data_IF_520064457988
#
_entry.id   IF_520064457988
#
_cell.length_a   1.000
_cell.length_b   1.000
_cell.length_c   1.000
_cell.angle_alpha   90.00
_cell.angle_beta   90.00
_cell.angle_gamma   90.00
#
_symmetry.space_group_name_H-M   'P 1'
#
loop_
_entity.id
_entity.type
_entity.pdbx_description
1 polymer ?
#
# COMPACT_ATOMS: atom_id res chain seq x y z
N UNK A 1 -16.06 -33.21 -17.56
CA UNK A 1 -15.29 -32.07 -17.54
C UNK A 1 -15.82 -31.32 -18.04
N UNK A 2 -16.17 -30.23 -17.20
CA UNK A 2 -16.96 -28.88 -17.94
C UNK A 2 -16.25 -27.97 -18.27
N UNK A 3 -16.36 -27.52 -19.29
CA UNK A 3 -15.32 -26.96 -19.96
C UNK A 3 -15.64 -25.35 -19.37
N UNK A 4 -14.74 -24.49 -18.87
CA UNK A 4 -14.88 -23.00 -18.57
C UNK A 4 -15.27 -21.98 -19.61
N UNK A 5 -15.38 -22.62 -20.81
CA UNK A 5 -15.51 -22.05 -21.93
C UNK A 5 -17.49 -21.18 -22.02
N UNK A 6 -17.60 -22.55 -21.46
CA UNK A 6 -19.44 -22.10 -21.30
C UNK A 6 -20.14 -21.25 -20.25
N UNK A 7 -19.16 -21.48 -19.31
CA UNK A 7 -19.57 -19.87 -18.66
C UNK A 7 -19.73 -19.03 -18.61
N UNK A 8 -18.86 -18.36 -19.58
CA UNK A 8 -18.90 -16.89 -20.05
C UNK A 8 -19.80 -16.85 -20.96
N UNK A 9 -20.61 -17.84 -21.27
CA UNK A 9 -22.21 -16.97 -22.42
C UNK A 9 -23.47 -16.66 -21.70
N UNK A 10 -23.53 -16.23 -20.67
CA UNK A 10 -24.54 -16.61 -19.57
C UNK A 10 -24.47 -15.19 -18.34
N UNK A 11 -23.74 -14.37 -18.51
CA UNK A 11 -23.36 -13.63 -17.78
C UNK A 11 -24.28 -12.33 -17.60
N UNK A 12 -24.85 -11.84 -17.15
CA UNK A 12 -26.10 -10.82 -16.96
C UNK A 12 -24.99 -9.36 -16.54
N UNK A 13 -23.93 -9.75 -16.34
CA UNK A 13 -23.20 -8.53 -15.76
C UNK A 13 -23.28 -8.40 -13.90
N UNK A 14 -23.92 -9.70 -13.57
CA UNK A 14 -23.87 -9.51 -11.89
C UNK A 14 -23.12 -11.25 -11.66
N UNK A 15 -22.38 -10.94 -10.84
CA UNK A 15 -21.58 -11.82 -10.06
C UNK A 15 -22.31 -12.90 -9.15
N UNK A 16 -22.97 -14.57 -10.04
CA UNK A 16 -23.50 -15.85 -9.35
C UNK A 16 -22.54 -16.32 -8.35
N UNK A 17 -20.85 -15.80 -7.93
CA UNK A 17 -20.53 -16.38 -7.10
C UNK A 17 -19.68 -15.74 -6.53
N UNK A 18 -18.88 -15.84 -5.41
CA UNK A 18 -17.95 -15.20 -4.48
C UNK A 18 -16.97 -14.91 -5.77
N UNK A 19 -16.23 -16.10 -6.46
CA UNK A 19 -14.90 -16.48 -7.05
C UNK A 19 -15.22 -15.00 -8.75
N UNK A 20 -16.56 -14.67 -8.71
CA UNK A 20 -16.42 -13.73 -9.91
C UNK A 20 -16.43 -12.55 -9.45
N UNK A 21 -17.11 -12.03 -8.32
CA UNK A 21 -16.92 -10.93 -7.78
C UNK A 21 -15.60 -10.65 -7.43
N UNK A 22 -14.58 -11.28 -7.28
CA UNK A 22 -13.08 -10.62 -6.87
C UNK A 22 -12.57 -10.19 -8.09
N UNK A 23 -12.16 -8.62 -8.20
CA UNK A 23 -11.99 -7.62 -9.46
C UNK A 23 -10.55 -8.39 -9.82
N UNK A 24 -9.74 -9.51 -10.14
CA UNK A 24 -8.77 -9.36 -10.56
C UNK A 24 -8.77 -11.47 -10.99
N UNK A 25 -7.85 -11.35 -11.75
CA UNK A 25 -7.98 -13.52 -12.24
C UNK A 25 -6.77 -13.80 -11.68
N UNK A 26 -5.39 -12.87 -11.65
CA UNK A 26 -4.63 -13.56 -10.89
C UNK A 26 -3.53 -12.99 -9.59
N UNK A 27 -2.98 -13.58 -8.21
CA UNK A 27 -2.28 -12.74 -7.57
C UNK A 27 -1.18 -13.63 -7.32
N UNK A 28 0.23 -12.65 -8.10
CA UNK A 28 1.69 -13.59 -8.06
C UNK A 28 2.27 -13.46 -6.87
N UNK A 29 3.00 -14.24 -6.07
CA UNK A 29 3.67 -13.99 -5.02
C UNK A 29 4.78 -12.79 -5.03
N UNK A 30 5.39 -12.55 -6.22
CA UNK A 30 6.20 -11.38 -6.19
C UNK A 30 5.17 -10.00 -6.53
N UNK A 31 3.96 -10.41 -5.75
CA UNK A 31 3.17 -8.67 -5.77
C UNK A 31 2.87 -8.41 -7.33
N UNK A 32 2.92 -8.88 -8.36
CA UNK A 32 2.49 -8.74 -9.33
C UNK A 32 1.15 -9.47 -9.66
N UNK A 33 0.13 -8.45 -9.72
CA UNK A 33 -1.39 -8.79 -10.19
C UNK A 33 -2.23 -8.52 -11.42
N UNK A 34 -2.68 -9.91 -12.09
CA UNK A 34 -2.95 -9.95 -13.30
C UNK A 34 -4.43 -9.81 -13.22
N UNK A 35 -4.84 -8.11 -13.80
CA UNK A 35 -6.61 -7.89 -13.18
C UNK A 35 -7.47 -8.42 -14.24
N UNK A 36 -6.88 -8.28 -15.85
CA UNK A 36 -7.73 -8.80 -16.96
C UNK A 36 -6.74 -9.32 -17.95
N UNK A 37 -6.82 -9.56 -18.59
CA UNK A 37 -6.10 -10.73 -19.73
C UNK A 37 -4.91 -10.48 -20.11
N UNK A 38 -5.02 -8.63 -20.10
CA UNK A 38 -3.77 -7.76 -20.97
C UNK A 38 -2.87 -6.82 -20.04
N UNK A 39 -3.92 -6.79 -18.66
CA UNK A 39 -3.17 -5.83 -17.67
C UNK A 39 -3.13 -6.04 -16.46
N UNK A 40 -1.68 -5.85 -15.99
CA UNK A 40 -1.30 -6.02 -14.73
C UNK A 40 -0.90 -4.84 -13.93
N UNK A 41 -0.56 -5.06 -13.02
CA UNK A 41 -0.62 -4.65 -11.89
C UNK A 41 0.13 -4.94 -10.60
N UNK A 42 1.08 -3.92 -9.71
CA UNK A 42 1.92 -3.75 -9.11
C UNK A 42 1.73 -2.84 -7.89
N UNK A 43 2.01 -2.48 -6.54
CA UNK A 43 1.25 -2.00 -5.15
C UNK A 43 2.93 -1.79 -4.54
N UNK A 44 3.05 -0.47 -4.47
CA UNK A 44 3.84 0.42 -3.51
C UNK A 44 2.96 0.76 -2.25
N UNK A 45 3.63 0.48 -0.83
CA UNK A 45 3.37 1.09 0.19
C UNK A 45 4.54 2.10 0.53
N UNK A 46 4.10 3.43 0.96
CA UNK A 46 4.53 4.64 1.34
C UNK A 46 4.42 5.13 2.42
N UNK A 47 5.46 6.11 3.02
CA UNK A 47 5.00 6.90 4.30
C UNK A 47 4.76 8.23 4.17
N UNK A 48 4.11 9.11 5.04
CA UNK A 48 4.25 10.57 4.85
C UNK A 48 6.03 11.31 4.99
N UNK A 49 5.93 12.22 3.85
CA UNK A 49 6.72 13.23 4.19
C UNK A 49 5.97 14.52 5.68
N UNK A 50 7.24 14.79 5.86
CA UNK A 50 6.99 15.36 7.39
C UNK A 50 7.00 17.16 6.78
N UNK A 51 5.77 17.40 5.88
CA UNK A 51 6.02 18.48 5.19
C UNK A 51 5.82 19.96 6.40
N UNK A 52 4.84 19.34 7.19
CA UNK A 52 4.11 20.75 8.58
C UNK A 52 5.45 21.09 8.70
N UNK A 53 6.82 20.21 9.08
CA UNK A 53 7.54 20.71 9.49
C UNK A 53 8.68 21.33 8.97
N UNK A 54 9.00 21.26 7.89
CA UNK A 54 9.94 21.42 7.21
C UNK A 54 9.96 22.86 6.79
N UNK A 55 11.18 24.09 6.80
CA UNK A 55 11.33 25.44 6.29
C UNK A 55 10.50 25.56 5.05
N UNK A 56 10.50 26.56 4.46
CA UNK A 56 9.60 27.66 3.32
C UNK A 56 10.49 27.01 2.16
N UNK A 57 12.03 26.98 2.10
CA UNK A 57 12.74 26.49 1.06
C UNK A 57 12.53 24.92 1.20
N UNK A 58 12.45 24.35 2.21
CA UNK A 58 12.38 22.85 1.95
C UNK A 58 10.92 22.06 1.24
N UNK A 59 9.66 23.16 1.93
CA UNK A 59 8.63 23.13 1.10
C UNK A 59 8.47 23.26 -0.38
N UNK A 60 8.73 24.13 -0.73
CA UNK A 60 9.35 24.26 -2.01
C UNK A 60 9.95 23.07 -2.81
N UNK A 61 11.20 22.80 -2.55
CA UNK A 61 11.84 22.09 -3.10
C UNK A 61 11.05 20.44 -2.72
N UNK A 62 10.43 19.68 -2.01
CA UNK A 62 9.37 18.95 -2.19
C UNK A 62 8.32 19.00 -2.85
N UNK A 63 7.98 20.00 -3.18
CA UNK A 63 6.69 20.51 -3.77
C UNK A 63 7.53 20.00 -5.39
N UNK A 64 8.30 20.57 -5.66
CA UNK A 64 9.05 20.46 -6.85
C UNK A 64 9.44 18.84 -7.49
N UNK A 65 9.98 18.26 -6.20
CA UNK A 65 10.33 17.01 -6.46
C UNK A 65 9.01 16.42 -6.67
N UNK A 66 7.90 16.21 -5.87
CA UNK A 66 6.61 15.61 -6.14
C UNK A 66 6.35 16.29 -7.39
N UNK A 67 5.92 17.07 -8.18
CA UNK A 67 5.78 17.63 -9.28
C UNK A 67 6.74 16.86 -10.45
N UNK A 68 7.80 16.64 -10.17
CA UNK A 68 8.53 15.76 -10.99
C UNK A 68 8.09 14.37 -10.73
N UNK A 69 8.23 13.49 -9.52
CA UNK A 69 7.75 12.39 -9.33
C UNK A 69 6.40 11.98 -10.36
N UNK A 70 5.13 13.09 -9.95
CA UNK A 70 4.05 12.76 -11.07
C UNK A 70 4.48 12.78 -12.34
N UNK A 71 4.93 13.81 -13.14
CA UNK A 71 5.61 13.93 -14.24
C UNK A 71 5.96 12.28 -14.99
N UNK A 72 6.56 11.58 -14.21
CA UNK A 72 7.34 10.34 -13.82
C UNK A 72 6.16 9.37 -14.96
N UNK A 73 5.07 9.42 -15.21
CA UNK A 73 3.68 8.30 -15.60
C UNK A 73 3.84 8.91 -16.58
N UNK A 74 4.12 8.63 -17.44
CA UNK A 74 3.71 8.75 -19.27
C UNK A 74 2.05 7.51 -19.52
N UNK A 75 1.99 7.99 -20.70
CA UNK A 75 0.39 7.52 -20.73
C UNK A 75 0.08 6.05 -20.96
N UNK A 76 1.26 5.24 -20.69
CA UNK A 76 1.48 3.82 -21.12
C UNK A 76 1.52 3.36 -19.62
N UNK A 77 1.97 4.01 -18.28
CA UNK A 77 1.93 3.94 -17.05
C UNK A 77 0.17 3.86 -16.78
N UNK A 78 -0.48 3.30 -15.99
CA UNK A 78 -1.86 4.13 -15.10
C UNK A 78 -1.18 3.83 -13.58
N UNK A 79 -1.64 4.72 -13.01
CA UNK A 79 -1.24 4.75 -11.36
C UNK A 79 -2.63 4.93 -10.83
N UNK A 80 -2.67 4.66 -9.48
CA UNK A 80 -3.83 5.08 -8.51
C UNK A 80 -2.79 5.38 -7.26
N UNK A 81 -3.23 6.34 -6.78
CA UNK A 81 -3.19 6.56 -5.04
C UNK A 81 -4.29 6.64 -4.25
N UNK A 82 -4.38 5.50 -3.59
CA UNK A 82 -5.41 5.09 -2.13
C UNK A 82 -4.54 5.53 -1.05
N UNK A 83 -5.87 6.39 -0.33
CA UNK A 83 -5.64 6.65 1.03
C UNK A 83 -6.51 5.40 1.59
N UNK A 84 -5.79 5.16 2.77
CA UNK A 84 -6.97 4.12 3.75
C UNK A 84 -6.81 4.47 5.29
N UNK A 85 -7.50 4.74 5.98
CA UNK A 85 -7.79 4.30 7.40
C UNK A 85 -8.01 2.66 7.95
N UNK A 86 -6.73 1.98 8.24
CA UNK A 86 -7.19 0.74 8.39
C UNK A 86 -6.84 0.67 9.94
N UNK A 87 -7.61 -0.52 10.58
CA UNK A 87 -7.87 -0.84 12.05
C UNK A 87 -6.71 -1.37 12.11
N UNK A 88 -6.00 -1.04 13.35
CA UNK A 88 -4.75 -1.15 13.60
C UNK A 88 -4.59 -2.36 14.78
N UNK A 89 -4.31 -3.58 14.87
CA UNK A 89 -4.03 -4.68 15.53
C UNK A 89 -3.16 -4.05 16.68
N UNK A 90 -4.10 -3.93 17.80
CA UNK A 90 -3.49 -3.39 19.20
C UNK A 90 -2.12 -3.51 19.65
N UNK A 91 -2.14 -4.63 19.42
CA UNK A 91 -0.81 -5.46 19.86
C UNK A 91 0.50 -4.85 19.42
N UNK A 92 0.31 -5.12 17.42
CA UNK A 92 0.85 -4.47 16.86
C UNK A 92 1.51 -3.05 16.98
N UNK A 93 0.33 -2.71 17.33
CA UNK A 93 0.43 -1.20 17.69
C UNK A 93 1.73 -0.66 18.78
N UNK A 94 0.85 -1.52 20.26
CA UNK A 94 1.66 -1.23 21.37
C UNK A 94 3.39 -1.59 21.05
N UNK A 95 3.33 -2.75 20.28
CA UNK A 95 4.67 -2.68 19.82
C UNK A 95 6.06 -1.85 19.14
N UNK A 96 4.70 -1.04 18.45
CA UNK A 96 5.61 -0.12 17.74
C UNK A 96 5.99 1.20 18.67
N UNK A 97 5.34 1.72 19.65
CA UNK A 97 5.23 2.48 20.78
C UNK A 97 6.36 1.69 21.41
N UNK A 98 6.83 0.74 21.90
CA UNK A 98 7.41 0.70 22.90
C UNK A 98 8.60 0.67 22.61
N UNK A 99 9.28 1.74 23.56
CA UNK A 99 10.97 2.17 23.63
C UNK A 99 11.53 0.85 24.55
N UNK A 100 12.79 0.14 23.88
CA UNK A 100 13.26 -0.84 24.21
C UNK A 100 13.81 -0.45 25.51
N UNK A 101 14.18 -1.35 26.72
CA UNK A 101 14.79 -0.94 27.66
C UNK A 101 16.71 -1.22 27.29
N UNK A 102 17.52 -0.59 28.14
CA UNK A 102 18.88 -0.80 27.54
C UNK A 102 19.60 -0.35 29.15
N UNK A 103 20.91 -0.84 29.12
CA UNK A 103 21.49 -1.51 30.29
C UNK A 103 22.39 0.39 30.47
N UNK A 104 21.03 1.08 30.81
CA UNK A 104 21.50 2.68 31.69
C UNK A 104 20.57 2.97 32.09
N UNK A 105 20.21 3.98 32.91
CA UNK A 105 19.83 4.99 34.15
C UNK A 105 18.43 5.58 33.77
N UNK A 106 18.18 5.41 32.36
CA UNK A 106 16.93 6.32 31.98
C UNK A 106 15.64 5.03 31.49
N UNK A 107 16.20 4.39 31.83
CA UNK A 107 14.58 3.09 31.98
C UNK A 107 13.54 3.25 32.64
N UNK A 108 13.44 3.72 33.59
CA UNK A 108 12.25 4.55 34.04
C UNK A 108 11.69 5.97 33.00
N UNK A 109 12.46 6.89 32.18
CA UNK A 109 11.72 7.96 31.48
C UNK A 109 11.44 7.26 30.47
N UNK A 110 12.15 6.38 29.41
CA UNK A 110 11.66 5.15 28.16
C UNK A 110 10.14 5.07 29.44
N UNK A 111 9.82 4.41 30.13
CA UNK A 111 8.35 3.72 30.94
C UNK A 111 7.63 4.68 30.77
N UNK A 112 8.04 6.31 31.67
CA UNK A 112 6.75 7.03 31.33
C UNK A 112 6.20 7.75 30.22
N UNK A 113 7.55 7.48 29.17
CA UNK A 113 7.18 8.49 27.39
C UNK A 113 6.88 7.10 27.26
N UNK A 114 6.58 6.09 26.77
CA UNK A 114 5.77 5.25 26.32
C UNK A 114 4.74 4.66 27.09
N UNK A 115 4.28 5.45 28.35
CA UNK A 115 3.02 5.23 28.91
C UNK A 115 2.22 6.71 28.59
N UNK A 116 2.75 7.86 28.59
CA UNK A 116 2.53 8.82 27.31
C UNK A 116 1.95 8.79 26.17
N UNK A 117 2.70 8.28 25.37
CA UNK A 117 2.49 7.97 23.89
C UNK A 117 0.99 7.02 23.80
N UNK A 118 0.88 5.99 25.21
CA UNK A 118 0.15 5.35 24.92
C UNK A 118 -1.49 5.91 25.45
N UNK A 119 -1.13 7.40 26.70
CA UNK A 119 -1.99 7.96 26.61
C UNK A 119 -2.68 8.69 25.60
N UNK A 120 -1.39 9.40 24.72
CA UNK A 120 -2.13 10.21 23.95
C UNK A 120 -3.18 9.29 22.51
N UNK A 121 -2.36 8.23 22.60
CA UNK A 121 -2.95 7.85 21.17
C UNK A 121 -4.59 7.14 21.63
N UNK A 122 -4.83 6.50 23.18
CA UNK A 122 -6.50 6.35 23.34
C UNK A 122 -6.80 7.55 23.34
N UNK A 123 -6.40 8.58 23.39
CA UNK A 123 -7.60 9.84 23.23
C UNK A 123 -7.84 10.16 21.67
N UNK A 124 -7.06 10.52 20.85
CA UNK A 124 -7.05 10.52 19.63
C UNK A 124 -6.73 9.89 18.12
N UNK A 125 -6.48 8.65 18.59
CA UNK A 125 -6.79 7.49 17.35
C UNK A 125 -8.12 6.80 17.84
N UNK A 126 -9.06 6.54 17.13
CA UNK A 126 -9.81 5.63 17.32
C UNK A 126 -8.77 4.21 17.03
N UNK A 127 -7.71 3.83 16.84
CA UNK A 127 -7.18 2.91 16.60
C UNK A 127 -7.30 2.39 15.12
N UNK A 128 -7.27 3.88 14.50
CA UNK A 128 -7.12 4.05 12.79
C UNK A 128 -5.61 4.21 12.58
N UNK A 129 -4.64 3.68 11.71
CA UNK A 129 -3.89 4.03 10.96
C UNK A 129 -3.83 4.39 9.65
N UNK A 130 -3.50 5.40 9.01
CA UNK A 130 -3.41 6.02 8.25
C UNK A 130 -2.62 5.36 7.05
N UNK A 131 -3.24 4.55 6.11
CA UNK A 131 -1.54 4.14 5.07
C UNK A 131 -1.92 4.22 3.99
N UNK A 132 -0.89 4.58 2.83
CA UNK A 132 -0.90 5.31 1.71
C UNK A 132 -0.22 4.24 0.78
N UNK A 133 -1.07 3.69 -0.55
CA UNK A 133 -0.59 3.47 -1.54
C UNK A 133 -0.64 3.43 -2.85
N UNK A 134 0.30 3.51 -3.54
CA UNK A 134 0.28 3.28 -5.15
C UNK A 134 0.52 2.17 -5.76
N UNK A 135 -0.42 2.07 -6.16
CA UNK A 135 -0.95 0.84 -7.23
C UNK A 135 -0.69 1.30 -8.60
N UNK A 136 0.22 0.96 -9.56
CA UNK A 136 0.92 1.31 -10.43
C UNK A 136 0.73 -0.03 -11.25
N UNK A 137 0.32 0.17 -13.33
CA UNK A 137 -0.11 -0.86 -14.26
C UNK A 137 0.10 -0.66 -15.67
N UNK A 138 0.33 -1.95 -16.71
CA UNK A 138 0.67 -1.64 -17.69
C UNK A 138 0.06 -2.17 -18.49
N UNK A 139 -0.38 -2.09 -19.95
CA UNK A 139 -0.64 -3.11 -20.30
C UNK A 139 0.44 -4.21 -20.93
N UNK A 140 -0.18 -5.02 -21.43
CA UNK A 140 0.90 -6.47 -21.89
C UNK A 140 0.04 -7.34 -22.20
N UNK A 141 0.93 -8.51 -23.67
CA UNK A 141 0.03 -9.67 -23.99
C UNK A 141 0.37 -10.95 -22.93
N UNK A 142 1.33 -10.60 -22.53
CA UNK A 142 1.85 -11.72 -21.83
C UNK A 142 2.70 -11.37 -20.21
N UNK A 143 2.59 -12.28 -19.20
CA UNK A 143 3.17 -12.05 -18.08
C UNK A 143 4.80 -11.55 -18.19
N UNK A 144 5.46 -12.78 -19.29
CA UNK A 144 6.67 -12.57 -19.91
C UNK A 144 7.15 -11.13 -20.10
N UNK A 145 6.48 -10.73 -21.02
CA UNK A 145 6.72 -9.11 -20.79
C UNK A 145 6.55 -7.92 -19.81
N UNK A 146 4.97 -8.58 -19.27
CA UNK A 146 4.63 -7.29 -18.42
C UNK A 146 5.58 -7.64 -17.06
N UNK A 147 6.05 -8.28 -16.46
CA UNK A 147 7.35 -8.65 -15.41
C UNK A 147 8.42 -7.72 -15.72
N UNK A 148 9.23 -7.51 -16.25
CA UNK A 148 10.71 -6.57 -16.54
C UNK A 148 10.16 -5.54 -16.53
N UNK A 149 9.29 -4.98 -17.06
CA UNK A 149 8.60 -3.62 -17.29
C UNK A 149 8.17 -2.93 -15.97
N UNK A 150 7.30 -4.04 -15.25
CA UNK A 150 6.59 -3.38 -13.68
C UNK A 150 7.92 -3.73 -13.12
N UNK A 151 9.02 -4.44 -13.23
CA UNK A 151 10.12 -4.31 -12.17
C UNK A 151 10.78 -2.98 -12.14
N UNK A 152 11.17 -2.82 -13.66
CA UNK A 152 11.60 -0.82 -13.94
C UNK A 152 11.26 -0.38 -13.67
N UNK A 153 10.01 -0.16 -13.61
CA UNK A 153 8.95 1.00 -13.53
C UNK A 153 8.95 1.05 -11.83
N UNK A 154 9.20 -0.37 -11.12
CA UNK A 154 9.21 -0.02 -9.46
C UNK A 154 10.23 0.40 -8.96
N UNK A 155 11.00 0.34 -9.76
CA UNK A 155 12.49 -0.01 -9.11
C UNK A 155 12.86 1.96 -9.25
N UNK A 156 12.41 2.67 -10.70
CA UNK A 156 12.13 4.31 -10.48
C UNK A 156 11.35 4.75 -9.99
N UNK A 157 10.01 3.98 -9.42
CA UNK A 157 9.18 4.56 -8.31
C UNK A 157 10.30 4.88 -7.03
N UNK A 158 10.54 3.84 -6.25
CA UNK A 158 11.34 3.50 -5.48
C UNK A 158 12.65 4.43 -5.13
N UNK A 159 13.42 5.01 -6.45
CA UNK A 159 13.97 5.62 -6.40
C UNK A 159 13.71 7.16 -6.36
N UNK A 160 12.30 7.22 -6.62
CA UNK A 160 11.63 8.74 -7.12
C UNK A 160 11.25 8.86 -5.15
N UNK A 161 10.94 7.86 -4.44
CA UNK A 161 10.03 8.14 -3.08
C UNK A 161 11.42 7.99 -2.56
N UNK A 162 12.42 8.00 -3.01
CA UNK A 162 13.71 8.25 -1.88
C UNK A 162 14.37 9.40 -2.49
N UNK A 163 14.47 9.78 -3.38
CA UNK A 163 14.78 11.65 -3.37
C UNK A 163 14.01 12.82 -2.50
N UNK A 164 12.64 11.76 -2.98
CA UNK A 164 11.43 12.96 -1.68
C UNK A 164 11.36 12.44 -0.47
N UNK A 165 12.45 11.95 0.23
CA UNK A 165 13.13 11.80 1.54
C UNK A 165 11.72 10.66 1.76
N UNK A 166 10.83 9.34 1.34
CA UNK A 166 9.95 8.71 1.59
C UNK A 166 10.43 7.35 1.69
N UNK A 167 10.12 6.86 3.18
CA UNK A 167 10.48 5.44 2.74
C UNK A 167 9.36 4.93 1.98
N UNK A 168 9.57 3.63 0.82
CA UNK A 168 8.21 3.07 0.12
C UNK A 168 8.61 1.71 0.24
N UNK A 169 7.76 0.91 -0.21
CA UNK A 169 8.50 -0.62 0.13
C UNK A 169 7.20 -1.39 -0.67
N UNK A 170 7.74 -2.12 -1.44
CA UNK A 170 6.82 -2.75 -2.52
C UNK A 170 6.22 -4.14 -1.69
N UNK A 171 4.89 -4.27 -2.02
CA UNK A 171 4.29 -5.31 -1.08
C UNK A 171 3.89 -6.62 -2.38
N UNK A 172 4.37 -7.73 -1.89
CA UNK A 172 4.43 -8.90 -2.56
C UNK A 172 2.92 -9.06 -2.02
N UNK A 173 2.34 -10.41 -3.09
CA UNK A 173 1.45 -10.80 -3.17
C UNK A 173 0.15 -11.45 -1.78
N UNK A 174 0.83 -11.47 -0.38
CA UNK A 174 0.09 -12.15 0.53
C UNK A 174 0.20 -10.83 0.87
N UNK A 175 0.78 -9.80 0.96
CA UNK A 175 0.75 -8.28 1.60
C UNK A 175 -0.39 -7.54 0.67
N UNK A 176 -0.63 -7.60 -0.55
CA UNK A 176 -1.29 -7.24 -1.33
C UNK A 176 -3.03 -7.65 -1.33
N UNK A 177 -3.41 -9.28 -1.02
CA UNK A 177 -4.34 -10.49 -0.63
C UNK A 177 -5.34 -9.35 0.91
N UNK A 178 -3.60 -9.54 1.87
CA UNK A 178 -4.22 -8.69 3.16
C UNK A 178 -5.16 -7.74 2.65
N UNK A 179 -3.84 -6.67 2.20
CA UNK A 179 -4.51 -5.89 2.22
C UNK A 179 -6.39 -5.44 1.74
N UNK A 180 -6.45 -6.30 0.64
CA UNK A 180 -7.70 -6.25 -0.77
C UNK A 180 -8.62 -7.00 0.70
N UNK A 181 -8.03 -8.13 1.84
CA UNK A 181 -9.34 -8.76 2.43
C UNK A 181 -9.41 -7.58 3.46
N UNK A 182 -9.05 -6.80 4.76
CA UNK A 182 -8.57 -5.88 5.14
C UNK A 182 -10.05 -4.71 4.86
N UNK A 183 -9.92 -4.39 2.94
CA UNK A 183 -10.51 -3.42 2.49
C UNK A 183 -12.70 -4.22 2.43
N UNK A 184 -12.68 -5.12 1.65
CA UNK A 184 -13.77 -5.82 1.82
C UNK A 184 -14.51 -6.39 2.75
N UNK A 185 -13.74 -7.00 3.93
CA UNK A 185 -13.95 -6.81 5.62
C UNK A 185 -13.92 -6.16 6.43
N UNK A 186 -14.36 -4.86 6.71
CA UNK A 186 -14.48 -4.25 7.68
C UNK A 186 -15.08 -5.27 8.65
N UNK A 187 -14.38 -5.46 9.42
CA UNK A 187 -14.85 -6.24 10.80
C UNK A 187 -15.54 -4.83 11.63
N UNK A 188 -16.42 -4.82 11.47
CA UNK A 188 -17.61 -4.28 12.49
C UNK A 188 -17.47 -5.30 13.95
N UNK A 189 -16.66 -4.33 14.49
CA UNK A 189 -16.18 -4.62 15.95
C UNK A 189 -17.52 -4.54 16.23
N UNK A 190 -18.58 -4.88 17.00
CA UNK A 190 -19.80 -4.05 17.70
C UNK A 190 -19.29 -5.63 18.97
#
# INVERSE_FOLDING_TARGET
QMCIRDRAKKDNGIPQTAQQSIPFQRMFPDGICRVTDSYYTKTIQFQDINYQLAQQEDKTAIFDEWCSFLNFFDSSIHFELSFMNLSTDAESFEKSIRIPFKKDSFNPVRAEYSQMLKKQLAQGNNGLTKTKYLTFGIEAESMRQAKPRLNHIENDLLNNFRRLGVIATTMNGKERLHLMHSMFHICLLY
#
